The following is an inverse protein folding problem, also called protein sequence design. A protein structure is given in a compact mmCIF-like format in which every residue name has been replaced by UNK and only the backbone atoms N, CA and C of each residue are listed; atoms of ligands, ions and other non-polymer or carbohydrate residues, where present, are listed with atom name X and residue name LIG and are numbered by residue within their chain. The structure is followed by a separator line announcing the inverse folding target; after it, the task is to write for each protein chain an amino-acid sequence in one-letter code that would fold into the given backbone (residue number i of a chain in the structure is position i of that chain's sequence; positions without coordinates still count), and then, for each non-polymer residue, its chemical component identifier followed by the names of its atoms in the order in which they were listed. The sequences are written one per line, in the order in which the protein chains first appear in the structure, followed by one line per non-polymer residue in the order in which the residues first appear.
data_IF_022606127558
#
_entry.id   IF_022606127558
#
_cell.length_a   1.000
_cell.length_b   1.000
_cell.length_c   1.000
_cell.angle_alpha   90.00
_cell.angle_beta   90.00
_cell.angle_gamma   90.00
#
_symmetry.space_group_name_H-M   'P 1'
#
loop_
_entity.id
_entity.type
_entity.pdbx_description
1 polymer ?
#
# COMPACT_ATOMS: atom_id res chain seq x y z
N UNK A 1 -3.78 -12.28 14.49
CA UNK A 1 -4.27 -12.28 13.08
C UNK A 1 -2.59 -11.87 12.65
N UNK A 2 -2.66 -13.02 10.97
CA UNK A 2 -1.19 -12.28 10.65
C UNK A 2 -0.77 -10.54 10.15
N UNK A 3 -2.26 -10.44 9.85
CA UNK A 3 -2.00 -8.69 9.35
C UNK A 3 -1.25 -7.91 10.76
N UNK A 4 -2.29 -8.31 12.16
CA UNK A 4 -1.80 -7.63 13.43
C UNK A 4 -0.38 -7.76 13.73
N UNK A 5 -0.12 -8.93 13.58
CA UNK A 5 1.14 -9.38 13.72
C UNK A 5 2.02 -8.80 13.08
N UNK A 6 2.08 -8.49 11.73
CA UNK A 6 2.63 -7.67 10.41
C UNK A 6 3.20 -6.60 10.70
N UNK A 7 1.44 -5.67 11.01
CA UNK A 7 1.71 -4.31 11.53
C UNK A 7 2.01 -3.89 12.91
N UNK A 8 2.33 -5.12 14.26
CA UNK A 8 3.18 -4.75 14.99
C UNK A 8 4.43 -4.88 15.05
N UNK A 9 5.24 -5.79 14.26
CA UNK A 9 6.23 -5.78 13.60
C UNK A 9 7.07 -4.14 13.09
N UNK A 10 6.34 -3.82 12.53
CA UNK A 10 6.67 -2.55 11.49
C UNK A 10 5.87 -1.11 12.20
N UNK A 11 5.48 -1.30 13.26
CA UNK A 11 5.01 -0.58 14.71
C UNK A 11 6.32 -0.45 15.55
N UNK A 12 6.98 -1.79 16.03
CA UNK A 12 7.77 -1.49 16.87
C UNK A 12 9.31 -0.90 15.98
N UNK A 13 9.36 -1.35 14.73
CA UNK A 13 10.31 -0.75 13.76
C UNK A 13 10.38 1.05 13.57
N UNK A 14 9.52 1.02 13.29
CA UNK A 14 8.72 2.88 13.27
C UNK A 14 9.42 3.42 14.85
N UNK A 15 8.97 2.84 15.99
CA UNK A 15 8.87 3.53 16.81
C UNK A 15 10.83 3.63 17.72
N UNK A 16 11.37 2.40 16.88
CA UNK A 16 12.85 2.34 17.36
C UNK A 16 13.34 3.46 16.48
N UNK A 17 13.17 3.35 15.16
CA UNK A 17 13.61 4.59 14.16
C UNK A 17 12.92 5.79 14.65
N UNK A 18 12.27 6.19 15.77
CA UNK A 18 11.49 7.57 16.09
C UNK A 18 10.86 8.41 14.81
N UNK A 19 10.16 7.35 14.03
CA UNK A 19 9.28 7.62 13.10
C UNK A 19 7.72 7.95 13.22
N UNK A 20 7.60 9.08 12.79
CA UNK A 20 5.85 9.36 13.70
C UNK A 20 4.84 8.34 13.17
N UNK A 21 5.04 8.01 11.70
CA UNK A 21 3.92 6.74 11.32
C UNK A 21 5.04 5.24 10.74
N UNK A 22 4.66 4.13 11.07
CA UNK A 22 5.12 3.14 9.94
C UNK A 22 4.94 3.25 8.18
N UNK A 23 4.38 4.32 7.95
CA UNK A 23 4.50 4.06 6.56
C UNK A 23 5.69 4.83 5.82
N UNK A 24 6.69 5.72 6.79
CA UNK A 24 7.78 5.97 6.17
C UNK A 24 8.36 4.74 6.36
N UNK A 25 9.11 3.59 6.58
CA UNK A 25 9.58 2.45 6.50
C UNK A 25 9.97 2.12 5.54
N UNK A 26 8.84 2.20 4.37
CA UNK A 26 8.73 1.56 2.86
C UNK A 26 9.70 2.60 2.05
N UNK A 27 10.15 3.98 2.58
CA UNK A 27 10.99 4.83 1.58
C UNK A 27 11.39 4.66 0.22
N UNK A 28 12.26 3.39 0.47
CA UNK A 28 13.40 3.13 -0.32
C UNK A 28 12.77 1.44 -1.48
N UNK A 29 11.70 1.19 -0.84
CA UNK A 29 11.15 -0.31 -1.32
C UNK A 29 9.61 -0.09 -1.43
N UNK A 30 9.75 -0.22 -2.94
CA UNK A 30 8.17 0.03 -3.91
C UNK A 30 8.00 -1.25 -4.48
N UNK A 31 6.49 -1.27 -5.14
CA UNK A 31 6.13 -2.53 -5.34
C UNK A 31 5.00 -1.44 -6.87
N UNK A 32 5.16 -1.99 -7.79
CA UNK A 32 4.16 -2.25 -8.77
C UNK A 32 3.14 -3.74 -8.96
N UNK A 33 1.65 -3.12 -8.52
CA UNK A 33 0.73 -4.16 -7.87
C UNK A 33 0.25 -4.32 -8.93
N UNK A 34 0.50 -4.64 -10.37
CA UNK A 34 0.04 -5.46 -11.06
C UNK A 34 -0.02 -7.03 -11.87
N UNK A 35 0.33 -7.78 -10.30
CA UNK A 35 0.63 -9.06 -10.37
C UNK A 35 -0.24 -9.87 -11.75
N UNK A 36 -1.24 -9.38 -11.90
CA UNK A 36 -2.33 -10.11 -12.72
C UNK A 36 -2.75 -9.47 -13.87
N UNK A 37 -2.09 -8.03 -14.57
CA UNK A 37 -2.48 -7.12 -15.47
C UNK A 37 -2.77 -5.98 -14.47
N UNK A 38 -3.20 -5.05 -15.19
CA UNK A 38 -4.16 -3.85 -14.87
C UNK A 38 -5.33 -3.69 -15.64
N UNK A 39 -6.34 -4.06 -14.77
CA UNK A 39 -7.78 -3.86 -14.93
C UNK A 39 -8.15 -2.69 -14.66
N UNK A 40 -7.85 -1.39 -14.34
CA UNK A 40 -8.28 0.06 -14.13
C UNK A 40 -6.80 0.49 -13.33
N UNK A 41 -6.53 1.87 -13.91
CA UNK A 41 -7.40 2.50 -14.93
C UNK A 41 -6.97 2.14 -16.57
N UNK A 42 -6.01 1.51 -16.37
CA UNK A 42 -5.21 1.22 -17.84
C UNK A 42 -5.86 -0.02 -18.73
N UNK A 43 -6.06 -0.87 -18.30
CA UNK A 43 -6.92 -2.05 -19.29
C UNK A 43 -5.91 -2.73 -19.39
N UNK A 44 -5.18 -3.16 -19.66
CA UNK A 44 -4.52 -3.90 -19.77
C UNK A 44 -3.59 -5.35 -19.00
N UNK A 45 -4.10 -6.15 -19.28
CA UNK A 45 -3.72 -7.32 -18.74
C UNK A 45 -2.43 -8.52 -19.42
N UNK A 46 -1.88 -7.63 -19.78
CA UNK A 46 -0.22 -8.11 -20.05
C UNK A 46 0.53 -7.46 -19.14
N UNK A 47 0.46 -6.44 -18.15
CA UNK A 47 1.12 -5.94 -18.02
C UNK A 47 1.92 -6.90 -15.94
N UNK A 48 2.78 -7.11 -15.71
CA UNK A 48 3.48 -7.47 -14.43
C UNK A 48 4.03 -7.01 -13.57
N UNK A 49 3.94 -7.34 -12.33
CA UNK A 49 4.42 -6.77 -11.11
C UNK A 49 5.52 -6.26 -11.08
N UNK A 50 6.58 -5.59 -10.76
CA UNK A 50 7.89 -5.46 -10.20
C UNK A 50 7.87 -5.05 -8.92
N UNK A 51 9.06 -5.51 -8.35
CA UNK A 51 9.28 -4.85 -6.61
C UNK A 51 10.71 -4.35 -6.78
N UNK A 52 10.87 -2.72 -6.30
CA UNK A 52 12.46 -2.47 -6.02
C UNK A 52 12.81 -2.14 -4.90
N UNK A 53 13.96 -1.96 -4.74
CA UNK A 53 14.78 -1.84 -3.57
C UNK A 53 14.80 -3.05 -2.65
N UNK A 54 14.89 -4.18 -3.30
CA UNK A 54 15.06 -5.28 -2.36
C UNK A 54 16.53 -5.11 -2.18
N UNK A 55 17.32 -6.11 -1.04
CA UNK A 55 18.33 -5.92 -0.30
C UNK A 55 18.30 -7.55 -0.23
N UNK A 56 19.82 -8.06 -0.04
CA UNK A 56 19.85 -9.63 0.48
C UNK A 56 19.10 -9.91 1.52
N UNK A 57 18.38 -9.05 2.56
CA UNK A 57 18.53 -9.61 3.98
C UNK A 57 16.85 -10.20 3.39
N UNK A 58 16.70 -11.24 4.68
CA UNK A 58 15.98 -12.20 4.42
C UNK A 58 14.89 -12.15 6.20
N UNK A 59 14.67 -10.91 6.57
CA UNK A 59 14.01 -11.52 7.97
C UNK A 59 12.57 -11.26 7.94
N UNK A 60 12.40 -11.03 9.29
CA UNK A 60 10.70 -11.04 9.48
C UNK A 60 10.43 -9.57 9.36
N UNK A 61 11.24 -8.65 9.85
CA UNK A 61 11.50 -7.04 9.71
C UNK A 61 11.21 -6.69 7.78
N UNK A 62 11.96 -7.89 7.15
CA UNK A 62 12.22 -7.38 5.51
C UNK A 62 10.55 -7.97 5.30
N UNK A 63 9.99 -8.70 5.56
CA UNK A 63 8.78 -9.22 5.22
C UNK A 63 7.80 -7.97 5.63
N UNK A 64 7.95 -7.99 6.82
CA UNK A 64 7.09 -6.78 7.09
C UNK A 64 7.26 -5.40 6.46
N UNK A 65 8.44 -5.40 6.16
CA UNK A 65 8.56 -3.48 4.60
C UNK A 65 7.39 -4.54 3.77
N UNK A 66 8.11 -5.48 3.02
CA UNK A 66 7.01 -6.03 1.71
C UNK A 66 5.67 -5.92 2.04
N UNK A 67 5.68 -6.17 2.90
CA UNK A 67 3.88 -6.44 3.21
C UNK A 67 3.17 -4.49 3.58
N UNK A 68 3.93 -3.52 4.03
CA UNK A 68 4.01 -2.25 3.88
C UNK A 68 4.06 -1.82 2.45
N UNK A 69 5.10 -2.25 1.67
CA UNK A 69 5.22 -1.65 0.39
C UNK A 69 3.89 -2.21 -0.72
N UNK A 70 3.44 -3.20 -0.52
CA UNK A 70 2.23 -4.04 -0.72
C UNK A 70 1.52 -3.07 -0.65
N UNK A 71 0.53 -2.83 0.57
CA UNK A 71 -0.15 -1.89 1.44
C UNK A 71 -0.32 -0.37 0.60
N UNK A 72 0.95 -0.07 0.05
CA UNK A 72 0.75 1.23 -0.46
C UNK A 72 0.52 1.71 -2.10
N UNK A 73 1.24 0.37 -2.39
CA UNK A 73 0.89 -0.13 -3.87
C UNK A 73 -0.43 -0.36 -4.36
N UNK A 74 -1.18 -0.88 -3.55
CA UNK A 74 -2.77 -0.76 -3.64
C UNK A 74 -2.91 0.18 -3.73
N UNK A 75 -3.17 1.01 -2.51
CA UNK A 75 -3.39 2.25 -1.75
C UNK A 75 -3.14 3.19 -3.34
N UNK A 76 -2.14 3.65 -3.60
CA UNK A 76 -1.26 4.35 -4.48
C UNK A 76 -2.31 3.69 -6.54
N UNK A 77 -2.66 2.58 -6.06
CA UNK A 77 -3.36 1.60 -7.52
C UNK A 77 -4.56 2.42 -6.93
N UNK A 78 -5.43 2.55 -5.99
CA UNK A 78 -6.75 3.01 -5.91
C UNK A 78 -6.99 4.81 -5.96
N UNK A 79 -5.70 5.40 -6.02
CA UNK A 79 -5.54 7.25 -6.20
C UNK A 79 -5.34 7.17 -7.59
N UNK A 80 -4.91 6.20 -8.84
CA UNK A 80 -4.41 6.66 -9.79
C UNK A 80 -6.17 5.95 -10.30
N UNK A 81 -7.18 5.46 -9.92
CA UNK A 81 -8.32 4.90 -10.44
C UNK A 81 -9.43 6.43 -10.09
N UNK A 82 -9.20 6.96 -8.51
CA UNK A 82 -10.10 8.04 -8.17
C UNK A 82 -9.26 9.49 -9.22
N UNK A 83 -8.48 9.41 -9.40
CA UNK A 83 -7.98 10.92 -9.87
C UNK A 83 -8.07 10.69 -11.77
N UNK A 84 -8.18 9.62 -12.29
CA UNK A 84 -9.21 9.05 -14.07
C UNK A 84 -10.59 9.31 -13.68
N UNK A 85 -11.35 9.13 -12.46
CA UNK A 85 -12.90 8.89 -12.26
C UNK A 85 -13.36 11.12 -12.39
N UNK A 86 -12.59 11.67 -11.48
CA UNK A 86 -11.84 13.17 -11.28
C UNK A 86 -11.77 13.00 -12.74
N UNK A 87 -10.38 13.16 -13.18
CA UNK A 87 -10.38 13.69 -14.76
C UNK A 87 -11.80 13.86 -15.68
N UNK A 88 -12.59 12.06 -15.45
CA UNK A 88 -13.58 11.99 -15.66
C UNK A 88 -15.30 12.92 -15.65
N UNK A 89 -15.02 13.69 -14.49
CA UNK A 89 -15.88 14.64 -14.62
C UNK A 89 -16.62 14.14 -12.63
N UNK A 90 -16.14 13.04 -12.41
CA UNK A 90 -16.82 12.74 -10.82
C UNK A 90 -16.06 13.27 -9.62
N UNK A 91 -17.02 13.94 -9.30
CA UNK A 91 -16.93 14.69 -7.96
C UNK A 91 -17.00 13.37 -6.39
N UNK A 92 -15.15 13.15 -6.77
CA UNK A 92 -15.47 12.37 -5.28
C UNK A 92 -15.15 12.75 -3.70
N UNK A 93 -16.05 12.74 -2.64
CA UNK A 93 -15.83 13.40 -1.37
C UNK A 93 -15.50 12.01 -0.58
N UNK A 94 -15.89 11.11 -0.58
CA UNK A 94 -15.76 10.35 0.33
C UNK A 94 -14.84 8.80 0.16
N UNK A 95 -14.50 7.75 0.44
CA UNK A 95 -14.65 6.55 0.04
C UNK A 95 -14.75 5.61 1.14
N UNK A 96 -15.67 4.94 0.84
CA UNK A 96 -16.33 3.73 1.74
C UNK A 96 -15.29 2.37 1.45
N UNK A 97 -14.53 1.93 3.16
CA UNK A 97 -13.64 0.80 2.86
C UNK A 97 -14.72 -0.14 2.97
N UNK A 98 -14.71 -1.45 2.91
CA UNK A 98 -15.21 -2.36 3.54
C UNK A 98 -14.30 -3.79 2.92
N UNK A 99 -14.63 -4.89 3.25
CA UNK A 99 -13.97 -5.91 3.19
C UNK A 99 -13.32 -6.49 4.15
N UNK A 100 -12.28 -7.80 3.94
CA UNK A 100 -11.61 -7.99 4.92
C UNK A 100 -10.33 -7.24 5.01
N UNK A 101 -9.08 -6.21 4.52
CA UNK A 101 -8.78 -5.50 4.76
C UNK A 101 -8.73 -4.11 5.51
N UNK A 102 -10.45 -3.99 5.38
CA UNK A 102 -11.22 -2.92 5.72
C UNK A 102 -10.66 -3.32 7.62
N UNK A 103 -10.46 -3.92 8.03
CA UNK A 103 -9.76 -4.25 9.71
C UNK A 103 -8.27 -4.03 10.12
N UNK A 104 -7.67 -3.97 8.74
CA UNK A 104 -6.18 -3.25 8.99
C UNK A 104 -6.34 -1.57 9.21
N UNK A 105 -5.94 -1.64 10.70
CA UNK A 105 -5.72 -0.05 10.84
C UNK A 105 -5.10 0.85 9.95
N UNK A 106 -3.99 0.08 9.57
CA UNK A 106 -2.52 0.70 9.04
C UNK A 106 -2.89 0.95 7.42
N UNK A 107 -3.78 -0.18 6.95
CA UNK A 107 -4.27 -0.24 5.77
C UNK A 107 -5.21 0.73 5.44
N UNK A 108 -6.33 1.57 6.56
CA UNK A 108 -7.37 2.46 6.38
C UNK A 108 -6.19 3.82 6.51
N UNK A 109 -5.40 3.92 7.75
CA UNK A 109 -4.72 5.39 7.52
C UNK A 109 -3.57 5.48 5.87
N UNK A 110 -3.79 4.50 5.49
CA UNK A 110 -2.93 4.54 4.49
C UNK A 110 -3.28 5.24 3.28
N UNK A 111 -5.03 4.99 3.54
CA UNK A 111 -5.90 5.19 2.45
C UNK A 111 -5.82 6.74 2.62
N UNK A 112 -6.27 6.90 3.87
CA UNK A 112 -6.84 8.15 4.23
C UNK A 112 -5.18 9.36 3.87
N UNK A 113 -4.05 9.32 4.08
CA UNK A 113 -3.45 9.67 3.55
C UNK A 113 -2.73 9.83 2.13
N UNK A 114 -2.73 9.09 1.56
CA UNK A 114 -2.71 9.25 -0.21
C UNK A 114 -3.96 9.72 -1.03
N UNK A 115 -5.08 9.52 -0.47
CA UNK A 115 -5.98 9.89 -1.19
C UNK A 115 -6.83 11.41 -0.68
N UNK A 116 -6.26 11.79 0.22
CA UNK A 116 -6.51 13.64 1.07
C UNK A 116 -7.28 13.59 1.93
#
# INVERSE_FOLDING_TARGET
NVYEWLEGILEAMAKKHQLNSPTFLAKNLHLYPDFHGNRSPLADPSMVGMICGLTLASSMQDLALLYLATLQALVYGTRQIIEQLTASGHNITSVLMCGGLSNSSLFIHTHADALG
#
